data_IF_042815894204
#
_entry.id   IF_042815894204
#
_cell.length_a   1.000
_cell.length_b   1.000
_cell.length_c   1.000
_cell.angle_alpha   90.00
_cell.angle_beta   90.00
_cell.angle_gamma   90.00
#
_symmetry.space_group_name_H-M   'P 1'
#
loop_
_entity.id
_entity.type
_entity.pdbx_description
1 polymer ?
#
# COMPACT_ATOMS: atom_id res chain seq x y z
N UNK A 1 18.60 -5.78 9.78
CA UNK A 1 17.75 -4.90 10.22
C UNK A 1 16.66 -4.76 9.71
N UNK A 2 15.32 -4.93 10.48
CA UNK A 2 13.81 -5.05 9.72
C UNK A 2 13.83 -3.20 9.55
N UNK A 3 13.14 -3.42 8.32
CA UNK A 3 13.62 -1.77 7.67
C UNK A 3 12.32 -0.99 8.69
N UNK A 4 12.49 -0.09 8.74
CA UNK A 4 11.92 1.29 9.48
C UNK A 4 11.06 1.60 8.06
N UNK A 5 9.04 1.80 8.53
CA UNK A 5 8.69 1.74 7.61
C UNK A 5 8.43 2.67 7.07
N UNK A 6 8.73 3.95 7.89
CA UNK A 6 9.00 5.30 7.59
C UNK A 6 10.05 5.68 6.19
N UNK A 7 11.05 4.95 6.32
CA UNK A 7 11.98 5.00 5.59
C UNK A 7 11.35 4.21 4.22
N UNK A 8 11.31 3.20 3.82
CA UNK A 8 10.26 2.82 3.16
C UNK A 8 9.47 3.54 2.45
N UNK A 9 8.49 4.20 3.39
CA UNK A 9 7.86 5.21 2.34
C UNK A 9 8.10 6.42 2.20
N UNK A 10 9.28 7.17 2.98
CA UNK A 10 10.42 8.08 1.92
C UNK A 10 10.54 7.69 0.72
N UNK A 11 11.27 6.53 0.78
CA UNK A 11 11.78 5.81 -0.55
C UNK A 11 11.11 5.73 -1.66
N UNK A 12 9.69 5.20 -1.61
CA UNK A 12 8.96 5.06 -2.19
C UNK A 12 8.15 6.66 -2.86
N UNK A 13 8.10 7.47 -1.90
CA UNK A 13 7.66 9.12 -2.11
C UNK A 13 8.62 9.58 -2.87
N UNK A 14 9.90 9.69 -2.81
CA UNK A 14 11.19 10.21 -3.52
C UNK A 14 11.02 10.12 -5.43
N UNK A 15 10.35 8.60 -5.23
CA UNK A 15 10.12 7.92 -6.95
C UNK A 15 9.17 8.06 -7.60
N UNK A 16 7.76 8.38 -6.51
CA UNK A 16 6.72 7.31 -7.06
C UNK A 16 6.21 8.40 -8.27
N UNK A 17 6.20 9.40 -8.28
CA UNK A 17 5.78 10.41 -9.63
C UNK A 17 4.76 10.84 -9.33
N UNK A 18 3.55 10.45 -10.22
CA UNK A 18 2.28 10.98 -9.98
C UNK A 18 1.63 9.79 -9.73
N UNK A 19 2.14 8.76 -8.95
CA UNK A 19 1.36 7.33 -8.54
C UNK A 19 0.21 7.92 -7.76
N UNK A 20 -1.15 6.74 -7.33
CA UNK A 20 -2.15 7.33 -6.39
C UNK A 20 -1.80 6.31 -5.98
N UNK A 21 -1.52 6.57 -3.71
CA UNK A 21 -1.27 6.14 -2.85
C UNK A 21 -2.68 5.79 -2.39
N UNK A 22 -2.53 4.31 -1.62
CA UNK A 22 -3.48 3.94 -0.59
C UNK A 22 -2.98 3.19 0.44
N UNK A 23 -2.32 4.57 1.44
CA UNK A 23 -1.96 3.97 2.54
C UNK A 23 -3.03 3.50 3.65
N UNK A 24 -2.89 2.95 4.36
CA UNK A 24 -4.01 1.84 5.67
C UNK A 24 -2.83 2.21 6.75
N UNK A 25 -3.73 2.05 8.24
CA UNK A 25 -2.85 1.70 9.21
C UNK A 25 -1.69 2.40 9.61
N UNK A 26 -0.94 1.47 10.28
CA UNK A 26 0.54 2.18 10.68
C UNK A 26 0.86 3.15 9.80
N UNK A 27 0.73 2.92 8.37
CA UNK A 27 1.82 3.62 7.01
C UNK A 27 0.98 5.21 7.21
N UNK A 28 -0.30 5.12 7.58
CA UNK A 28 -1.30 6.48 7.41
C UNK A 28 -0.69 7.35 7.97
N UNK A 29 -0.47 7.76 9.28
CA UNK A 29 -0.06 8.94 9.79
C UNK A 29 1.24 9.21 9.09
N UNK A 30 2.46 8.50 9.06
CA UNK A 30 3.51 8.46 8.61
C UNK A 30 3.38 9.28 7.13
N UNK A 31 2.61 8.51 5.96
CA UNK A 31 2.19 9.07 4.71
C UNK A 31 1.89 10.52 4.67
N UNK A 32 0.81 10.90 5.46
CA UNK A 32 0.55 12.59 5.85
C UNK A 32 1.28 13.31 5.99
N UNK A 33 2.23 13.05 6.79
CA UNK A 33 3.55 14.12 6.67
C UNK A 33 4.63 13.80 5.80
N UNK A 34 5.08 12.64 5.44
CA UNK A 34 5.92 12.43 3.85
C UNK A 34 5.15 13.06 2.75
N UNK A 35 3.75 12.89 2.48
CA UNK A 35 2.89 13.56 1.08
C UNK A 35 1.61 14.22 1.71
N UNK A 36 1.29 15.34 2.22
CA UNK A 36 0.47 15.81 2.79
C UNK A 36 -0.34 16.31 1.49
N UNK A 37 -0.01 16.69 0.73
CA UNK A 37 -0.48 17.18 -0.86
C UNK A 37 -0.80 16.37 -1.92
N UNK A 38 -0.19 14.91 -1.89
CA UNK A 38 -0.19 14.05 -3.06
C UNK A 38 -1.61 13.37 -3.28
N UNK A 39 -1.72 12.74 -4.38
CA UNK A 39 -2.40 11.54 -4.73
C UNK A 39 -2.92 10.59 -4.01
N UNK A 40 -3.39 10.66 -2.81
CA UNK A 40 -3.75 9.61 -1.70
C UNK A 40 -5.17 9.56 -1.37
N UNK A 41 -5.72 8.56 -0.72
CA UNK A 41 -6.79 8.20 -0.07
C UNK A 41 -6.30 7.30 0.94
N UNK A 42 -6.25 7.82 1.73
CA UNK A 42 -6.48 7.00 3.25
C UNK A 42 -7.32 6.20 3.94
N UNK A 43 -7.25 5.09 4.38
CA UNK A 43 -8.03 4.26 4.27
C UNK A 43 -7.91 3.85 6.04
N UNK A 44 -8.71 4.38 7.12
CA UNK A 44 -8.62 4.28 8.83
C UNK A 44 -10.00 3.50 8.94
N UNK A 45 -9.44 3.00 9.80
CA UNK A 45 -11.22 2.26 10.13
C UNK A 45 -11.82 1.08 9.23
N UNK A 46 -10.82 0.73 8.39
CA UNK A 46 -11.63 -0.29 7.55
C UNK A 46 -10.41 -1.20 6.94
N UNK A 47 -9.78 -1.95 7.67
CA UNK A 47 -8.62 -2.89 8.03
C UNK A 47 -9.31 -4.14 6.53
N UNK A 48 -8.38 -4.35 5.98
CA UNK A 48 -8.22 -5.56 4.59
C UNK A 48 -9.03 -4.84 3.50
N UNK A 49 -9.60 -3.67 3.63
CA UNK A 49 -10.22 -2.55 2.65
C UNK A 49 -9.41 -1.99 1.61
N UNK A 50 -7.77 -1.98 1.99
CA UNK A 50 -6.86 -0.90 1.25
C UNK A 50 -6.61 -1.27 -0.19
N UNK A 51 -6.68 -2.47 -0.36
CA UNK A 51 -6.08 -3.25 -1.66
C UNK A 51 -7.07 -3.08 -2.36
N UNK A 52 -8.51 -3.52 -1.91
CA UNK A 52 -9.62 -3.34 -2.66
C UNK A 52 -10.26 -1.77 -3.20
N UNK A 53 -9.54 -1.03 -2.28
CA UNK A 53 -10.17 0.75 -2.79
C UNK A 53 -8.90 0.53 -3.84
N UNK A 54 -7.88 0.42 -3.64
CA UNK A 54 -6.48 0.64 -4.65
C UNK A 54 -6.67 0.01 -6.23
N UNK A 55 -7.34 -1.38 -5.95
CA UNK A 55 -7.70 -2.16 -7.04
C UNK A 55 -8.94 -1.34 -7.79
N UNK A 56 -9.90 -0.54 -7.14
CA UNK A 56 -10.77 0.32 -8.00
C UNK A 56 -10.19 1.16 -8.39
N UNK A 57 -9.24 2.08 -7.97
CA UNK A 57 -8.78 3.14 -8.45
C UNK A 57 -8.07 2.92 -9.53
N UNK A 58 -7.11 1.96 -9.54
CA UNK A 58 -6.14 1.52 -10.62
C UNK A 58 -7.06 0.89 -11.74
N UNK A 59 -8.46 0.34 -11.40
CA UNK A 59 -9.29 0.30 -12.95
C UNK A 59 -10.01 1.45 -13.19
N UNK A 60 -10.14 2.73 -12.65
CA UNK A 60 -10.57 3.75 -13.00
C UNK A 60 -9.45 4.42 -13.86
N UNK A 61 -8.44 4.38 -13.50
CA UNK A 61 -7.19 5.03 -13.88
C UNK A 61 -6.31 4.43 -14.17
N UNK A 62 -6.48 3.53 -15.52
CA UNK A 62 -5.08 2.78 -15.95
C UNK A 62 -4.09 3.08 -16.26
N UNK A 63 -3.98 4.76 -16.80
CA UNK A 63 -2.43 5.43 -17.05
C UNK A 63 -1.73 5.63 -15.48
N UNK A 64 -2.23 5.61 -14.49
CA UNK A 64 -1.55 6.07 -13.53
C UNK A 64 -1.47 5.17 -12.25
N UNK A 65 -0.27 4.81 -11.81
CA UNK A 65 0.58 3.79 -11.26
C UNK A 65 -0.98 3.37 -9.76
N UNK A 66 -0.70 2.94 -9.15
CA UNK A 66 -1.17 3.09 -7.80
C UNK A 66 -0.94 1.98 -6.80
N UNK A 67 -0.44 2.50 -5.76
CA UNK A 67 0.57 1.66 -5.04
C UNK A 67 -0.53 1.71 -3.42
N UNK A 68 -0.63 0.71 -3.19
CA UNK A 68 -1.21 0.20 -1.82
C UNK A 68 -0.46 0.16 -0.84
N UNK A 69 -0.41 0.39 0.73
CA UNK A 69 0.58 0.02 1.51
C UNK A 69 -0.61 -0.44 2.88
N UNK A 70 -0.21 -1.68 2.59
CA UNK A 70 -1.37 -2.70 3.02
C UNK A 70 -0.21 -3.22 4.41
N UNK A 71 -1.11 -3.41 5.85
CA UNK A 71 -0.11 -4.51 6.99
C UNK A 71 -0.60 -5.96 6.68
N UNK A 72 0.07 -6.91 7.29
CA UNK A 72 0.06 -8.19 7.60
C UNK A 72 -1.47 -8.53 8.41
N UNK A 73 -1.41 -7.73 9.56
CA UNK A 73 -2.48 -8.05 10.00
C UNK A 73 -4.42 -7.44 9.31
N UNK A 74 -3.96 -6.42 8.49
CA UNK A 74 -5.08 -6.14 7.61
C UNK A 74 -5.15 -6.74 6.25
N UNK A 75 -4.05 -7.21 5.79
CA UNK A 75 -4.60 -8.16 4.79
C UNK A 75 -5.10 -9.48 5.35
N UNK A 76 -4.88 -9.51 6.52
CA UNK A 76 -5.53 -11.20 7.06
C UNK A 76 -7.07 -11.07 7.02
N UNK A 77 -7.35 -9.52 7.51
CA UNK A 77 -9.07 -9.68 7.41
C UNK A 77 -10.01 -9.38 6.44
N UNK A 78 -9.56 -9.18 4.97
CA UNK A 78 -9.70 -9.55 4.17
C UNK A 78 -8.66 -10.59 2.76
N UNK A 79 -8.68 -11.60 3.37
CA UNK A 79 -7.74 -12.45 2.45
C UNK A 79 -7.82 -13.08 1.25
N UNK A 80 -9.23 -13.09 1.14
CA UNK A 80 -10.07 -13.13 -0.34
C UNK A 80 -10.01 -12.20 -1.45
N UNK A 81 -9.73 -11.05 -1.30
CA UNK A 81 -8.94 -9.71 -1.69
C UNK A 81 -7.89 -10.25 -3.06
N UNK A 82 -7.09 -11.10 -2.52
CA UNK A 82 -5.76 -11.57 -2.97
C UNK A 82 -6.47 -12.32 -4.43
N UNK A 83 -7.28 -12.59 -4.82
CA UNK A 83 -8.41 -13.54 -6.17
C UNK A 83 -8.76 -12.56 -6.87
N UNK A 84 -9.28 -11.13 -5.98
CA UNK A 84 -9.88 -10.24 -6.64
C UNK A 84 -8.91 -9.31 -7.69
N UNK A 85 -8.00 -9.28 -6.93
CA UNK A 85 -6.88 -8.12 -7.28
C UNK A 85 -6.23 -9.03 -8.77
N UNK A 86 -5.97 -10.26 -8.44
CA UNK A 86 -5.24 -10.86 -9.47
C UNK A 86 -6.04 -11.55 -10.43
N UNK A 87 -7.35 -11.44 -10.43
CA UNK A 87 -8.48 -11.88 -11.36
C UNK A 87 -8.70 -11.11 -12.35
N UNK A 88 -8.80 -9.62 -11.66
CA UNK A 88 -9.11 -8.03 -12.34
C UNK A 88 -7.68 -8.01 -13.40
N UNK A 89 -6.62 -8.42 -13.38
CA UNK A 89 -5.17 -8.18 -14.05
C UNK A 89 -5.34 -6.52 -14.06
N UNK A 90 -5.05 -5.84 -13.46
CA UNK A 90 -4.69 -4.21 -13.49
C UNK A 90 -3.32 -4.34 -13.63
N UNK A 91 -2.96 -3.77 -14.59
CA UNK A 91 -0.99 -3.74 -15.03
C UNK A 91 -0.53 -2.15 -14.28
N UNK A 92 -1.28 -1.60 -13.67
CA UNK A 92 -0.59 -0.38 -13.03
C UNK A 92 -1.21 -0.70 -11.24
N UNK A 93 -1.19 -1.81 -10.64
CA UNK A 93 -1.36 -2.29 -9.78
C UNK A 93 0.02 -2.68 -8.95
N UNK A 94 -0.28 -2.22 -8.09
CA UNK A 94 1.28 -2.45 -6.89
C UNK A 94 0.87 -2.78 -5.44
N UNK A 95 1.02 -3.71 -4.49
CA UNK A 95 0.33 -3.93 -3.20
C UNK A 95 1.81 -4.26 -2.88
N UNK A 96 2.02 -3.31 -1.81
CA UNK A 96 3.27 -3.49 -1.44
C UNK A 96 2.45 -3.51 0.72
N UNK A 97 2.82 -5.25 1.02
CA UNK A 97 2.62 -5.45 2.48
C UNK A 97 3.57 -5.13 3.38
N UNK A 98 3.53 -4.65 4.50
CA UNK A 98 4.64 -3.84 5.41
C UNK A 98 3.94 -5.02 6.74
N UNK A 99 5.15 -6.14 6.25
CA UNK A 99 4.60 -7.23 7.22
C UNK A 99 5.59 -6.95 8.64
N UNK A 100 5.17 -7.08 9.90
CA UNK A 100 5.90 -6.78 11.07
C UNK A 100 5.62 -7.93 11.86
N UNK A 101 4.34 -8.44 11.90
CA UNK A 101 4.04 -9.48 12.58
C UNK A 101 2.80 -9.04 13.79
N UNK A 102 2.68 -7.61 14.01
CA UNK A 102 1.56 -7.59 14.95
C UNK A 102 0.20 -6.84 15.18
N UNK A 103 -0.70 -6.74 15.30
CA UNK A 103 -1.10 -5.85 15.58
C UNK A 103 -1.18 -4.78 16.46
N UNK A 104 -0.50 -3.87 15.43
CA UNK A 104 0.26 -2.22 16.06
C UNK A 104 -0.76 -1.72 16.58
N UNK A 105 -1.65 -1.66 15.95
CA UNK A 105 -2.87 -0.09 16.58
C UNK A 105 -3.45 -1.05 17.61
N UNK A 106 -3.69 -1.97 18.30
CA UNK A 106 -4.44 -2.67 19.46
C UNK A 106 -3.61 -3.09 20.67
N UNK A 107 -2.42 -2.89 20.58
CA UNK A 107 -1.43 -3.13 21.60
C UNK A 107 -0.19 -3.89 21.31
N UNK A 108 -0.07 -4.54 20.05
CA UNK A 108 1.05 -5.12 19.82
C UNK A 108 1.05 -6.71 19.77
N UNK A 109 -0.10 -7.10 19.65
CA UNK A 109 -0.44 -8.27 19.89
C UNK A 109 -0.08 -9.50 18.66
N UNK A 110 0.64 -10.45 18.20
CA UNK A 110 1.32 -10.92 17.63
C UNK A 110 -0.26 -11.24 16.50
N UNK A 111 0.17 -10.98 15.16
CA UNK A 111 -1.51 -11.59 14.53
C UNK A 111 -1.40 -13.43 13.61
N UNK A 112 -2.22 -13.63 13.91
CA UNK A 112 -2.86 -15.18 13.27
C UNK A 112 -2.29 -15.60 12.24
N UNK A 113 -1.29 -16.59 12.47
CA UNK A 113 -0.73 -16.97 10.94
C UNK A 113 0.88 -16.28 10.28
N UNK A 114 1.38 -16.01 11.71
CA UNK A 114 3.05 -15.56 11.42
C UNK A 114 3.18 -16.23 10.47
N UNK A 115 3.45 -17.43 10.51
CA UNK A 115 4.48 -18.37 9.33
C UNK A 115 3.80 -18.46 7.96
N UNK A 116 2.54 -17.42 7.34
CA UNK A 116 2.21 -18.05 6.41
C UNK A 116 3.58 -17.02 5.34
N UNK A 117 3.10 -18.05 4.10
CA UNK A 117 3.98 -16.89 2.98
C UNK A 117 2.56 -16.31 2.52
N UNK A 118 3.02 -14.70 2.40
CA UNK A 118 1.76 -13.97 1.97
C UNK A 118 2.69 -13.67 0.53
N UNK A 119 3.64 -13.75 0.11
CA UNK A 119 3.73 -13.58 -1.39
C UNK A 119 3.36 -15.20 -2.50
N UNK A 120 3.81 -16.29 -1.59
CA UNK A 120 2.85 -17.54 -2.00
C UNK A 120 1.56 -17.68 -2.63
N UNK A 121 1.22 -16.98 -1.02
CA UNK A 121 -0.58 -16.83 -1.60
C UNK A 121 -0.94 -15.93 -2.38
N UNK A 122 -0.57 -14.68 -2.69
CA UNK A 122 -0.62 -13.81 -3.34
C UNK A 122 0.08 -14.61 -4.94
N UNK A 123 0.89 -15.24 -4.85
CA UNK A 123 1.26 -16.04 -6.43
C UNK A 123 0.32 -17.05 -6.74
N UNK A 124 -0.03 -18.02 -5.48
CA UNK A 124 -1.04 -19.20 -5.85
C UNK A 124 -2.03 -18.16 -6.00
N UNK A 125 -3.10 -16.96 -6.03
CA UNK A 125 -4.04 -16.21 -6.06
C UNK A 125 -4.07 -15.85 -7.80
N UNK A 126 -2.71 -15.89 -8.42
CA UNK A 126 -2.50 -15.40 -9.53
C UNK A 126 -2.01 -14.04 -9.70
N UNK A 127 -1.57 -13.06 -9.03
CA UNK A 127 -0.39 -11.88 -9.05
C UNK A 127 0.80 -12.30 -9.94
N UNK A 128 0.81 -11.60 -10.45
CA UNK A 128 1.65 -11.33 -12.10
C UNK A 128 3.24 -11.97 -11.66
N UNK A 129 3.61 -11.41 -10.97
CA UNK A 129 4.94 -11.05 -10.03
C UNK A 129 4.52 -11.03 -7.97
N UNK A 130 5.19 -11.32 -7.20
CA UNK A 130 5.81 -11.48 -6.25
C UNK A 130 7.31 -10.71 -5.64
N UNK A 131 7.34 -10.22 -4.76
CA UNK A 131 8.77 -10.15 -4.40
C UNK A 131 8.85 -10.33 -2.61
N UNK A 132 9.80 -10.51 -2.03
CA UNK A 132 10.00 -10.65 -0.46
C UNK A 132 11.29 -9.49 -0.09
N UNK A 133 11.23 -8.42 0.24
CA UNK A 133 12.36 -7.31 0.03
C UNK A 133 12.59 -7.38 1.76
N UNK A 134 13.81 -7.97 2.37
CA UNK A 134 14.30 -7.73 3.39
C UNK A 134 15.33 -6.12 3.95
N UNK A 135 15.55 -5.48 2.62
CA UNK A 135 16.90 -5.00 3.45
C UNK A 135 16.15 -3.56 2.67
N UNK A 136 16.24 -2.51 2.90
CA UNK A 136 15.93 -0.70 2.12
C UNK A 136 16.36 -0.44 0.96
N UNK A 137 18.20 -0.98 0.99
CA UNK A 137 18.35 -0.97 -0.25
C UNK A 137 18.37 -1.50 -1.48
N UNK A 138 17.84 -2.86 -1.18
CA UNK A 138 17.07 -3.36 -1.84
C UNK A 138 15.80 -3.08 -2.41
N UNK A 139 15.06 -2.74 -1.70
CA UNK A 139 13.91 -1.44 -1.85
C UNK A 139 14.41 -0.41 -3.21
N UNK A 140 15.02 0.23 -2.69
CA UNK A 140 15.23 1.47 -2.92
C UNK A 140 15.70 0.82 -4.54
N UNK A 141 16.85 -0.15 -4.89
CA UNK A 141 17.21 -0.52 -6.27
C UNK A 141 16.05 -1.24 -7.11
N UNK A 142 14.80 -1.81 -7.09
CA UNK A 142 13.83 -2.41 -7.46
C UNK A 142 12.90 -1.40 -7.20
N UNK A 143 12.51 -0.06 -6.66
CA UNK A 143 11.69 0.95 -7.26
C UNK A 143 11.27 1.02 -8.11
N UNK A 144 12.48 1.59 -8.87
CA UNK A 144 12.34 1.88 -11.26
C UNK A 144 11.55 0.99 -11.43
N UNK A 145 11.92 -0.17 -11.12
CA UNK A 145 11.05 -1.55 -12.02
C UNK A 145 9.93 -1.53 -11.19
N UNK A 146 9.40 -1.28 -10.01
CA UNK A 146 7.98 -1.96 -9.66
C UNK A 146 7.17 -0.97 -9.59
N UNK A 147 7.85 0.61 -10.52
CA UNK A 147 7.18 1.60 -10.83
C UNK A 147 6.87 1.43 -12.37
N UNK A 148 6.99 0.63 -13.28
CA UNK A 148 7.23 0.92 -14.62
C UNK A 148 6.62 -1.11 -15.08
N UNK A 149 7.10 -1.83 -14.02
CA UNK A 149 6.22 -3.09 -14.04
C UNK A 149 4.87 -3.43 -14.14
N UNK A 150 4.22 -4.32 -15.47
CA UNK A 150 3.00 -4.61 -15.36
C UNK A 150 2.55 -5.82 -13.72
N UNK A 151 1.66 -5.30 -13.38
CA UNK A 151 0.82 -5.59 -12.04
C UNK A 151 -0.27 -7.07 -12.70
N UNK A 152 -1.00 -7.41 -11.15
CA UNK A 152 -0.87 -6.71 -10.29
C UNK A 152 0.61 -7.17 -9.85
N UNK A 153 1.49 -6.31 -9.00
CA UNK A 153 2.57 -7.10 -8.58
C UNK A 153 1.70 -7.04 -6.79
N UNK A 154 3.02 -7.95 -5.75
CA UNK A 154 2.93 -7.98 -4.65
C UNK A 154 4.51 -7.86 -3.62
N UNK A 155 4.55 -6.94 -3.03
CA UNK A 155 5.86 -6.88 -2.61
C UNK A 155 5.57 -6.99 -1.02
N UNK A 156 5.68 -7.53 -0.62
CA UNK A 156 6.21 -8.10 0.63
C UNK A 156 7.50 -7.57 1.10
N UNK A 157 7.39 -6.53 2.44
CA UNK A 157 8.89 -6.02 2.58
C UNK A 157 8.48 -6.48 4.29
N UNK A 158 10.00 -6.63 4.89
CA UNK A 158 9.83 -7.27 6.12
C UNK A 158 10.59 -5.62 6.91
N UNK A 159 9.75 -5.66 7.97
CA UNK A 159 9.37 -4.06 8.45
C UNK A 159 9.39 -4.59 9.91
N UNK A 160 9.57 -3.22 10.68
CA UNK A 160 9.42 -2.74 11.99
C UNK A 160 8.50 -2.50 12.57
N UNK A 161 8.14 -1.62 13.63
CA UNK A 161 7.06 -0.96 14.32
C UNK A 161 7.43 0.55 13.61
N UNK A 162 6.29 0.84 13.22
CA UNK A 162 6.20 2.51 12.99
C UNK A 162 6.19 3.50 14.10
N UNK A 163 6.42 4.58 13.76
CA UNK A 163 6.44 5.49 15.05
C UNK A 163 5.12 5.71 15.42
N UNK A 164 4.13 5.82 15.14
CA UNK A 164 3.11 6.32 15.00
C UNK A 164 2.27 5.46 14.60
N UNK A 165 1.44 5.41 15.48
CA UNK A 165 -0.17 4.61 14.54
C UNK A 165 -1.49 5.44 14.49
N UNK A 166 -2.29 5.01 13.71
CA UNK A 166 -3.76 6.28 13.46
C UNK A 166 -4.35 6.04 15.02
N UNK A 167 -4.18 5.51 15.86
CA UNK A 167 -4.73 5.59 17.88
C UNK A 167 -3.60 6.74 18.36
N UNK A 168 -2.64 6.96 18.30
CA UNK A 168 -1.71 8.44 18.22
C UNK A 168 -2.15 9.20 18.15
N UNK A 169 -2.50 9.13 16.75
CA UNK A 169 -2.38 10.11 15.52
C UNK A 169 -3.83 10.15 14.55
N UNK A 170 -4.56 11.21 14.82
CA UNK A 170 -5.62 10.99 14.56
C UNK A 170 -6.05 11.98 13.64
N UNK A 171 -4.51 12.77 13.17
CA UNK A 171 -4.88 14.70 12.79
C UNK A 171 -5.27 14.48 10.86
N UNK A 172 -5.82 12.82 10.69
CA UNK A 172 -6.57 12.58 8.92
C UNK A 172 -7.54 13.25 8.68
N UNK A 173 -7.88 13.61 7.69
CA UNK A 173 -9.04 14.54 6.87
C UNK A 173 -10.58 13.56 7.11
N UNK A 174 -11.38 13.61 6.74
CA UNK A 174 -12.69 12.90 7.01
C UNK A 174 -12.64 11.82 5.17
N UNK A 175 -12.75 10.95 5.41
CA UNK A 175 -13.10 10.17 3.36
C UNK A 175 -13.88 11.08 3.01
N UNK A 176 -14.79 11.20 3.07
CA UNK A 176 -15.36 12.12 1.86
C UNK A 176 -14.47 13.73 1.18
N UNK A 177 -13.52 14.27 2.50
CA UNK A 177 -12.98 15.05 2.13
C UNK A 177 -11.94 14.52 0.83
N UNK A 178 -10.90 13.85 1.72
CA UNK A 178 -10.20 12.92 0.33
C UNK A 178 -10.32 12.67 -0.56
N UNK A 179 -11.73 11.70 -0.49
CA UNK A 179 -11.72 11.47 -2.10
C UNK A 179 -12.71 13.07 -3.16
N UNK A 180 -13.01 13.66 -2.47
CA UNK A 180 -13.30 15.19 -2.87
C UNK A 180 -12.04 15.46 -4.17
N UNK A 181 -11.02 15.98 -2.45
CA UNK A 181 -9.42 16.42 -2.67
C UNK A 181 -8.98 15.53 -3.86
N UNK A 182 -8.97 14.31 -3.75
CA UNK A 182 -8.42 13.34 -4.88
C UNK A 182 -8.92 13.65 -6.29
N UNK A 183 -10.39 13.23 -6.23
CA UNK A 183 -11.15 13.83 -7.43
C UNK A 183 -10.97 14.72 -8.09
N UNK A 184 -11.09 16.12 -7.38
CA UNK A 184 -10.77 17.38 -7.94
C UNK A 184 -9.28 17.22 -9.02
N UNK A 185 -8.04 16.51 -7.78
CA UNK A 185 -6.86 16.62 -8.57
C UNK A 185 -6.61 16.01 -10.04
N UNK A 186 -7.39 14.82 -10.04
CA UNK A 186 -7.31 13.23 -10.58
C UNK A 186 -7.91 14.23 -12.40
N UNK A 187 -8.88 15.50 -12.22
CA UNK A 187 -9.67 15.68 -13.46
C UNK A 187 -8.66 17.10 -13.78
N UNK A 188 -7.85 17.47 -12.99
CA UNK A 188 -7.24 18.88 -13.82
C UNK A 188 -5.74 18.34 -14.22
N UNK A 189 -5.58 16.81 -13.95
CA UNK A 189 -4.07 16.60 -15.14
C UNK A 189 -4.63 16.41 -16.18
N UNK A 190 -4.11 16.85 -17.57
CA UNK A 190 -3.92 16.52 -18.76
C UNK A 190 -4.18 15.37 -18.92
N UNK A 191 -4.70 14.42 -19.55
CA UNK A 191 -4.60 13.03 -20.26
C UNK A 191 -3.48 13.70 -21.17
N UNK A 192 -2.17 13.05 -20.50
CA UNK A 192 -0.79 12.61 -21.55
C UNK A 192 -1.18 12.13 -22.70
N UNK A 193 -0.91 12.81 -23.64
CA UNK A 193 -1.71 12.42 -25.51
C UNK A 193 -0.19 11.82 -25.25
#
# INVERSE_FOLDING_TARGET
MPIKPEDALRAIAAVRGDAICVPTMTTAPAWRTIAPDDLSATCVGFMGGASSLGLGLALARPERRVLVFDGDGSLLMQLGALATNAGARARNFVHFLFKNGVYHTSGAQAVPGLDVDFGLMAKGAGYRRTYAIHELEELKRRLPALLTEEGPLFVELSTGLADKTPMQDRSGRPFHEQIGTLRGRLKGTPRGG
#
